data_IF_584820668503
#
_entry.id   IF_584820668503
#
_cell.length_a   1.000
_cell.length_b   1.000
_cell.length_c   1.000
_cell.angle_alpha   90.00
_cell.angle_beta   90.00
_cell.angle_gamma   90.00
#
_symmetry.space_group_name_H-M   'P 1'
#
loop_
_entity.id
_entity.type
_entity.pdbx_description
1 polymer ?
#
# COMPACT_ATOMS: atom_id res chain seq x y z
N UNK A 1 -18.17 65.43 -12.62
CA UNK A 1 -17.54 64.73 -11.60
C UNK A 1 -16.30 64.36 -12.40
N UNK A 2 -15.22 64.36 -11.64
CA UNK A 2 -13.57 64.53 -12.41
C UNK A 2 -13.11 62.97 -12.58
N UNK A 3 -12.02 63.21 -13.86
CA UNK A 3 -11.67 61.78 -13.99
C UNK A 3 -11.01 61.01 -13.02
N UNK A 4 -10.75 61.75 -12.39
CA UNK A 4 -9.86 61.02 -10.67
C UNK A 4 -10.97 60.27 -9.71
N UNK A 5 -11.92 60.29 -10.14
CA UNK A 5 -12.86 59.22 -9.70
C UNK A 5 -13.51 57.97 -10.50
N UNK A 6 -13.24 58.23 -12.00
CA UNK A 6 -13.41 56.67 -12.51
C UNK A 6 -11.86 56.19 -12.71
N UNK A 7 -10.73 56.59 -12.65
CA UNK A 7 -9.39 55.74 -12.50
C UNK A 7 -9.56 55.20 -10.96
N UNK A 8 -10.05 55.67 -9.75
CA UNK A 8 -9.73 55.29 -8.74
C UNK A 8 -10.49 53.43 -8.67
N UNK A 9 -11.69 53.60 -9.72
CA UNK A 9 -12.92 52.88 -9.29
C UNK A 9 -12.15 51.52 -10.77
N UNK A 10 -11.54 51.81 -11.18
CA UNK A 10 -11.17 51.20 -11.97
C UNK A 10 -9.75 50.38 -11.62
N UNK A 11 -9.35 51.02 -11.04
CA UNK A 11 -7.92 50.58 -9.92
C UNK A 11 -8.68 49.65 -8.95
N UNK A 12 -9.64 49.75 -8.23
CA UNK A 12 -10.13 49.06 -7.25
C UNK A 12 -10.68 47.86 -7.54
N UNK A 13 -10.84 47.63 -9.00
CA UNK A 13 -11.80 46.69 -9.79
C UNK A 13 -10.39 45.72 -9.84
N UNK A 14 -9.35 46.58 -10.44
CA UNK A 14 -8.35 45.65 -11.19
C UNK A 14 -7.45 45.14 -9.49
N UNK A 15 -7.37 45.34 -8.24
CA UNK A 15 -7.00 45.17 -7.23
C UNK A 15 -7.62 43.92 -6.86
N UNK A 16 -8.85 44.13 -7.03
CA UNK A 16 -9.68 43.26 -6.24
C UNK A 16 -9.64 41.44 -7.12
N UNK A 17 -9.40 41.94 -8.74
CA UNK A 17 -9.20 41.15 -9.70
C UNK A 17 -8.04 40.40 -9.29
N UNK A 18 -7.07 40.95 -9.06
CA UNK A 18 -5.65 40.37 -8.77
C UNK A 18 -5.67 39.24 -7.70
N UNK A 19 -6.56 40.02 -6.37
CA UNK A 19 -6.50 39.68 -5.38
C UNK A 19 -7.31 38.43 -4.95
N UNK A 20 -8.69 38.36 -6.02
CA UNK A 20 -9.07 36.67 -6.47
C UNK A 20 -8.18 35.63 -7.18
N UNK A 21 -7.62 36.57 -7.82
CA UNK A 21 -6.47 35.43 -8.82
C UNK A 21 -5.73 34.67 -7.75
N UNK A 22 -4.80 35.56 -7.03
CA UNK A 22 -3.92 35.18 -6.23
C UNK A 22 -4.76 33.84 -5.24
N UNK A 23 -5.92 34.41 -4.57
CA UNK A 23 -6.23 33.45 -3.43
C UNK A 23 -6.91 32.17 -4.45
N UNK A 24 -7.51 32.21 -5.61
CA UNK A 24 -7.78 31.14 -6.08
C UNK A 24 -6.58 30.51 -6.79
N UNK A 25 -5.28 30.65 -7.04
CA UNK A 25 -4.06 29.88 -7.13
C UNK A 25 -3.63 29.64 -6.25
N UNK A 26 -3.56 29.64 -5.00
CA UNK A 26 -3.49 29.35 -3.44
C UNK A 26 -4.43 28.03 -3.29
N UNK A 27 -5.85 28.30 -3.14
CA UNK A 27 -6.70 27.21 -2.95
C UNK A 27 -6.18 26.10 -4.31
N UNK A 28 -5.67 26.43 -5.86
CA UNK A 28 -5.37 25.27 -6.55
C UNK A 28 -4.39 24.67 -5.80
N UNK A 29 -3.27 25.41 -5.73
CA UNK A 29 -2.06 24.62 -5.49
C UNK A 29 -1.79 24.22 -4.07
N UNK A 30 -3.06 24.23 -3.10
CA UNK A 30 -3.09 23.31 -2.09
C UNK A 30 -3.69 22.29 -2.69
N UNK A 31 -5.01 22.58 -3.66
CA UNK A 31 -5.68 21.15 -3.68
C UNK A 31 -4.57 20.30 -4.50
N UNK A 32 -4.02 21.16 -5.57
CA UNK A 32 -2.95 20.57 -6.32
C UNK A 32 -1.67 19.24 -5.64
N UNK A 33 -1.07 20.21 -4.11
CA UNK A 33 -0.49 19.38 -3.20
C UNK A 33 -1.29 18.09 -2.69
N UNK A 34 -2.58 18.51 -2.22
CA UNK A 34 -3.06 17.19 -1.75
C UNK A 34 -3.08 16.19 -3.06
N UNK A 35 -3.91 16.59 -4.06
CA UNK A 35 -3.86 15.17 -4.97
C UNK A 35 -2.40 14.88 -5.20
N UNK A 36 -1.55 15.12 -5.38
CA UNK A 36 0.06 15.13 -5.72
C UNK A 36 0.24 14.11 -4.92
N UNK A 37 0.19 14.55 -3.39
CA UNK A 37 0.46 13.82 -2.10
C UNK A 37 0.34 12.40 -2.48
N UNK A 38 -0.98 12.25 -2.31
CA UNK A 38 -1.88 11.09 -2.82
C UNK A 38 -1.13 10.11 -3.42
N UNK A 39 -0.29 9.96 -4.35
CA UNK A 39 -0.12 9.58 -5.53
C UNK A 39 1.50 8.50 -5.53
N UNK A 40 1.65 7.37 -5.35
CA UNK A 40 3.15 7.13 -5.37
C UNK A 40 3.99 7.81 -6.15
N UNK A 41 5.37 7.60 -6.01
CA UNK A 41 6.46 7.77 -6.85
C UNK A 41 6.60 6.72 -8.03
N UNK A 42 6.94 7.56 -9.18
CA UNK A 42 7.04 6.06 -10.39
C UNK A 42 7.59 5.30 -10.09
N UNK A 43 8.99 5.28 -8.93
CA UNK A 43 9.65 4.08 -8.67
C UNK A 43 9.09 2.80 -7.74
N UNK A 44 8.01 3.07 -7.36
CA UNK A 44 7.12 2.44 -6.18
C UNK A 44 6.11 1.80 -6.39
N UNK A 45 5.84 2.74 -7.69
CA UNK A 45 4.17 2.65 -8.21
C UNK A 45 3.94 1.04 -9.22
N UNK A 46 5.05 0.73 -9.50
CA UNK A 46 4.73 -1.31 -10.29
C UNK A 46 5.34 -1.46 -9.49
N UNK A 47 5.03 -3.17 -9.41
CA UNK A 47 5.61 -4.45 -8.75
C UNK A 47 7.18 -4.29 -8.45
N UNK A 48 7.83 -4.57 -7.58
CA UNK A 48 8.84 -5.31 -7.34
C UNK A 48 9.55 -6.20 -8.00
N UNK A 49 9.83 -6.66 -9.10
CA UNK A 49 10.57 -7.60 -9.62
C UNK A 49 11.40 -8.09 -8.62
N UNK A 50 11.74 -9.73 -8.99
CA UNK A 50 12.61 -10.69 -8.68
C UNK A 50 12.65 -11.54 -9.33
N UNK A 51 13.18 -12.55 -9.45
CA UNK A 51 13.81 -13.74 -9.91
C UNK A 51 12.04 -15.02 -10.41
N UNK A 52 11.53 -15.15 -8.95
CA UNK A 52 10.49 -15.71 -8.95
C UNK A 52 9.33 -15.20 -9.80
N UNK A 53 9.11 -13.83 -9.88
CA UNK A 53 8.13 -13.12 -10.77
C UNK A 53 8.60 -13.00 -12.28
N UNK A 54 9.57 -12.66 -12.00
CA UNK A 54 10.09 -12.67 -13.75
C UNK A 54 10.03 -13.66 -14.66
N UNK A 55 10.73 -14.82 -14.03
CA UNK A 55 10.34 -16.13 -14.42
C UNK A 55 8.44 -16.66 -14.74
N UNK A 56 7.32 -16.58 -13.79
CA UNK A 56 6.59 -16.11 -13.81
C UNK A 56 5.66 -15.27 -15.25
N UNK A 57 6.38 -14.42 -15.52
CA UNK A 57 6.29 -13.47 -16.56
C UNK A 57 6.63 -14.04 -17.77
N UNK A 58 7.92 -14.27 -17.78
CA UNK A 58 8.43 -15.38 -18.93
C UNK A 58 7.47 -16.39 -19.20
N UNK A 59 6.95 -17.27 -18.49
CA UNK A 59 6.10 -18.31 -18.75
C UNK A 59 4.60 -18.36 -19.27
N UNK A 60 4.13 -16.80 -18.70
CA UNK A 60 2.63 -16.82 -19.06
C UNK A 60 2.59 -15.79 -19.69
N UNK A 61 3.52 -14.58 -19.83
CA UNK A 61 3.67 -13.73 -20.83
C UNK A 61 2.78 -12.42 -20.15
N UNK A 62 1.34 -12.35 -21.14
CA UNK A 62 0.58 -11.27 -21.09
C UNK A 62 -0.45 -12.04 -20.47
N UNK A 63 -0.17 -13.26 -20.35
CA UNK A 63 -1.48 -14.13 -19.37
C UNK A 63 -1.22 -14.30 -17.71
N UNK A 64 -0.41 -13.58 -17.08
CA UNK A 64 0.01 -13.55 -15.53
C UNK A 64 -1.02 -13.11 -14.69
N UNK A 65 -1.67 -13.79 -14.42
CA UNK A 65 -2.92 -13.72 -13.41
C UNK A 65 -2.62 -12.34 -12.35
N UNK A 66 -3.31 -11.71 -11.82
CA UNK A 66 -2.91 -10.46 -10.98
C UNK A 66 -4.40 -10.49 -10.11
N UNK A 67 -4.38 -10.46 -8.78
CA UNK A 67 -5.66 -10.12 -8.09
C UNK A 67 -4.59 -8.77 -6.95
N UNK A 68 -5.64 -7.59 -7.93
CA UNK A 68 -5.91 -6.37 -7.07
C UNK A 68 -6.99 -5.85 -6.80
N UNK A 69 -6.10 -5.41 -5.57
CA UNK A 69 -7.25 -4.33 -5.04
C UNK A 69 -8.11 -3.38 -5.80
N UNK A 70 -9.19 -3.24 -6.40
CA UNK A 70 -9.68 -1.83 -7.47
C UNK A 70 -9.11 -0.59 -6.95
N UNK A 71 -9.32 -0.38 -4.99
CA UNK A 71 -9.97 0.95 -4.62
C UNK A 71 -8.14 0.89 -4.01
N UNK A 72 -7.29 1.72 -4.55
CA UNK A 72 -6.41 2.48 -4.03
C UNK A 72 -6.43 3.35 -2.67
N UNK A 73 -7.61 2.93 -1.81
CA UNK A 73 -7.65 3.41 -0.47
C UNK A 73 -6.85 2.96 0.19
N UNK A 74 -5.81 3.68 0.80
CA UNK A 74 -5.31 4.05 1.90
C UNK A 74 -6.12 3.28 3.14
N UNK A 75 -5.81 2.16 3.47
CA UNK A 75 -6.62 1.69 5.02
C UNK A 75 -5.35 2.45 5.35
N UNK A 76 -6.38 2.31 6.52
CA UNK A 76 -5.39 3.03 8.03
C UNK A 76 -5.96 1.88 9.02
N UNK A 77 -4.48 1.57 10.47
CA UNK A 77 -4.54 0.63 11.13
C UNK A 77 -5.87 1.41 12.50
N UNK A 78 -7.22 1.22 13.05
CA UNK A 78 -7.80 1.71 14.32
C UNK A 78 -7.49 2.22 14.95
N UNK A 79 -6.20 1.22 15.35
CA UNK A 79 -5.23 2.06 16.55
C UNK A 79 -4.82 3.24 16.48
N UNK A 80 -3.91 2.98 15.18
CA UNK A 80 -3.16 4.01 14.67
C UNK A 80 -3.04 5.08 13.35
N UNK A 81 -4.34 5.54 13.44
CA UNK A 81 -4.85 6.23 11.98
C UNK A 81 -3.49 7.50 11.84
N UNK A 82 -3.06 7.40 11.13
CA UNK A 82 -2.36 8.44 10.50
C UNK A 82 -0.70 8.50 10.12
N UNK A 83 -0.19 7.22 11.00
CA UNK A 83 0.95 6.62 10.96
C UNK A 83 1.48 5.96 10.25
N UNK A 84 1.04 4.99 9.94
CA UNK A 84 1.31 4.06 8.71
C UNK A 84 -0.05 3.90 7.83
N UNK A 85 0.50 3.74 6.62
CA UNK A 85 -0.89 3.04 5.78
C UNK A 85 -0.42 2.10 4.75
N UNK A 86 -1.27 1.38 4.11
CA UNK A 86 -0.77 0.39 3.10
C UNK A 86 -1.72 0.48 1.95
N UNK A 87 -1.52 -0.14 0.72
CA UNK A 87 -1.88 0.16 -0.05
C UNK A 87 -2.22 -0.94 -1.62
N UNK A 88 -2.82 -0.92 -2.44
CA UNK A 88 -2.26 -1.63 -3.64
C UNK A 88 -1.43 -2.92 -3.50
N UNK A 89 -2.58 -3.66 -2.48
CA UNK A 89 -2.63 -4.92 -2.24
C UNK A 89 -2.99 -5.92 -3.77
N UNK A 90 -1.45 -6.67 -4.16
CA UNK A 90 -1.74 -7.69 -5.11
C UNK A 90 -1.52 -9.02 -4.99
N UNK A 91 -1.93 -9.73 -5.58
CA UNK A 91 -1.70 -11.38 -5.11
C UNK A 91 -1.25 -11.57 -6.44
N UNK A 92 -0.05 -12.43 -6.98
CA UNK A 92 0.29 -12.96 -7.96
C UNK A 92 0.49 -14.82 -8.42
N UNK A 93 -0.56 -15.19 -8.69
CA UNK A 93 -0.57 -16.99 -8.25
C UNK A 93 0.78 -17.52 -8.91
N UNK A 94 1.03 -17.19 -10.06
CA UNK A 94 2.15 -17.58 -11.02
C UNK A 94 3.28 -17.34 -10.24
N UNK A 95 3.53 -16.41 -9.62
CA UNK A 95 4.92 -16.15 -8.85
C UNK A 95 4.85 -16.21 -7.24
N UNK A 96 3.49 -16.89 -6.86
CA UNK A 96 3.42 -16.98 -5.31
C UNK A 96 3.35 -16.33 -4.28
N UNK A 97 3.37 -14.93 -4.79
CA UNK A 97 3.62 -13.54 -3.87
C UNK A 97 2.61 -12.88 -4.11
N UNK A 98 2.56 -12.05 -2.38
CA UNK A 98 1.84 -10.76 -2.35
C UNK A 98 2.43 -9.67 -2.43
N UNK A 99 2.15 -8.75 -3.07
CA UNK A 99 2.97 -7.40 -2.70
C UNK A 99 1.77 -6.46 -2.43
N UNK A 100 2.26 -5.20 -1.74
CA UNK A 100 1.49 -4.22 -1.24
C UNK A 100 2.36 -2.81 -0.68
N UNK A 101 2.07 -1.77 -1.17
CA UNK A 101 2.56 -0.21 -0.81
C UNK A 101 2.49 0.19 0.03
N UNK A 102 3.22 0.37 1.06
CA UNK A 102 3.43 0.73 1.74
C UNK A 102 4.15 2.73 2.04
N UNK A 103 3.18 3.08 3.30
CA UNK A 103 3.52 4.36 3.01
C UNK A 103 3.68 4.75 4.50
N UNK A 104 4.58 5.65 4.75
CA UNK A 104 4.89 6.51 6.36
C UNK A 104 5.63 7.79 6.48
N UNK A 105 5.51 8.39 7.15
CA UNK A 105 6.78 9.52 7.47
C UNK A 105 7.51 9.96 8.69
N UNK A 106 8.44 10.45 8.71
CA UNK A 106 8.95 10.33 9.93
C UNK A 106 8.39 10.78 11.04
N UNK A 107 7.29 11.45 11.43
CA UNK A 107 6.32 11.31 12.43
C UNK A 107 5.86 10.13 12.87
N UNK A 108 5.85 9.33 12.09
CA UNK A 108 5.56 7.71 12.18
C UNK A 108 7.03 7.01 13.06
N UNK A 109 8.13 7.30 12.62
CA UNK A 109 8.99 6.63 13.53
C UNK A 109 9.05 7.14 14.61
N UNK A 110 8.93 8.78 14.67
CA UNK A 110 9.18 9.15 15.86
C UNK A 110 8.23 8.73 16.64
N UNK A 111 6.95 8.94 17.05
CA UNK A 111 5.49 8.63 17.79
C UNK A 111 5.90 6.99 18.02
N UNK A 112 6.34 6.05 17.21
CA UNK A 112 6.57 5.37 17.69
C UNK A 112 7.88 4.88 18.11
N UNK A 113 8.54 5.28 18.36
CA UNK A 113 9.63 5.46 19.25
C UNK A 113 9.46 6.10 20.73
N UNK A 114 8.83 7.09 20.55
CA UNK A 114 7.91 8.02 21.65
C UNK A 114 6.61 6.78 22.77
N UNK A 115 5.87 5.85 21.61
CA UNK A 115 5.17 4.59 22.63
C UNK A 115 5.98 3.65 22.83
N UNK A 116 6.55 3.65 22.34
CA UNK A 116 7.66 2.46 23.20
C UNK A 116 8.57 2.79 23.72
N UNK A 117 8.47 4.33 24.45
CA UNK A 117 9.96 4.67 25.28
C UNK A 117 11.29 4.05 24.99
N UNK A 118 11.50 4.56 23.65
CA UNK A 118 12.77 3.93 23.03
C UNK A 118 13.78 5.50 23.73
N UNK A 119 15.42 5.14 23.98
CA UNK A 119 16.13 5.89 24.38
C UNK A 119 16.78 7.29 23.49
N UNK A 120 16.36 6.92 22.23
CA UNK A 120 16.90 7.31 20.95
C UNK A 120 16.26 7.19 19.57
N UNK A 121 15.63 8.05 18.60
CA UNK A 121 14.42 8.14 17.89
C UNK A 121 15.66 7.11 16.49
N UNK A 122 15.04 5.95 16.48
CA UNK A 122 16.46 5.43 15.61
C UNK A 122 16.51 5.92 14.18
N UNK A 123 17.04 6.07 13.30
CA UNK A 123 17.58 6.26 12.09
C UNK A 123 16.62 5.67 10.76
N UNK A 124 16.46 4.63 11.47
CA UNK A 124 15.41 3.67 9.84
C UNK A 124 14.31 3.21 10.60
N UNK A 125 13.29 3.13 10.09
CA UNK A 125 11.68 2.36 10.36
C UNK A 125 12.28 0.71 10.19
N UNK A 126 13.08 -0.19 9.92
CA UNK A 126 13.23 -0.88 10.04
C UNK A 126 13.81 -1.45 11.18
N UNK A 127 14.48 -0.49 12.16
CA UNK A 127 14.94 -0.38 13.34
C UNK A 127 14.06 -0.88 14.19
N UNK A 128 12.52 -0.37 13.61
CA UNK A 128 11.61 0.02 14.97
C UNK A 128 10.27 -1.40 14.66
N UNK A 129 10.52 -1.17 13.61
CA UNK A 129 9.11 -2.38 13.26
C UNK A 129 9.18 -3.86 12.30
N UNK A 130 9.20 -4.70 12.55
CA UNK A 130 8.64 -5.61 11.29
C UNK A 130 7.26 -5.83 10.73
N UNK A 131 7.13 -5.87 9.45
CA UNK A 131 5.83 -5.79 8.87
C UNK A 131 5.51 -7.37 8.54
N UNK A 132 4.46 -7.92 9.27
CA UNK A 132 3.83 -9.71 8.44
C UNK A 132 3.08 -9.37 8.25
N UNK A 133 2.62 -10.26 6.87
CA UNK A 133 1.02 -10.55 6.72
C UNK A 133 0.73 -11.78 7.23
N UNK A 134 -0.48 -11.72 7.90
CA UNK A 134 -1.43 -12.71 8.04
C UNK A 134 -2.45 -13.14 7.49
N UNK A 135 -2.13 -14.48 6.61
CA UNK A 135 -2.90 -14.61 5.70
C UNK A 135 -4.33 -15.71 6.17
N UNK A 136 -5.62 -15.64 6.08
CA UNK A 136 -6.64 -16.24 6.67
C UNK A 136 -7.01 -16.89 6.23
N UNK A 137 -6.71 -18.48 5.39
CA UNK A 137 -7.04 -19.44 4.58
C UNK A 137 -8.87 -20.09 4.87
N UNK A 138 -9.86 -19.86 4.37
CA UNK A 138 -10.86 -20.73 4.73
C UNK A 138 -10.52 -22.01 4.06
N UNK A 139 -10.89 -22.98 4.45
CA UNK A 139 -10.81 -24.48 4.26
C UNK A 139 -11.83 -25.19 3.65
N UNK A 140 -12.97 -24.41 4.03
CA UNK A 140 -14.42 -24.77 3.59
C UNK A 140 -15.03 -24.48 1.76
N UNK A 141 -14.97 -25.37 1.42
CA UNK A 141 -15.04 -25.47 -0.15
C UNK A 141 -16.30 -24.99 -0.91
N UNK A 142 -17.45 -25.29 0.36
CA UNK A 142 -18.81 -25.02 0.18
C UNK A 142 -18.89 -23.35 0.06
N UNK A 143 -19.17 -22.87 -0.74
CA UNK A 143 -19.74 -21.38 -0.29
C UNK A 143 -21.30 -21.41 -0.72
N UNK A 144 -22.41 -22.12 0.13
CA UNK A 144 -23.81 -21.75 0.32
C UNK A 144 -23.51 -20.59 1.32
N UNK A 145 -24.87 -19.43 0.47
CA UNK A 145 -24.84 -18.31 1.14
C UNK A 145 -25.94 -17.89 2.28
N UNK A 146 -25.91 -19.77 2.76
CA UNK A 146 -26.52 -19.59 4.43
C UNK A 146 -25.44 -20.13 5.04
N UNK A 147 -24.04 -20.67 4.84
CA UNK A 147 -22.93 -21.04 5.70
C UNK A 147 -21.74 -20.48 5.48
N UNK A 148 -22.23 -18.86 6.06
CA UNK A 148 -20.80 -17.73 6.37
C UNK A 148 -20.17 -17.90 7.21
N UNK A 149 -21.07 -19.17 7.85
CA UNK A 149 -20.76 -19.37 9.71
C UNK A 149 -19.42 -19.53 9.56
N UNK A 150 -18.61 -18.95 10.51
CA UNK A 150 -17.99 -18.73 11.85
C UNK A 150 -17.65 -20.14 12.71
N UNK A 151 -17.36 -21.22 11.97
CA UNK A 151 -16.49 -22.08 12.36
C UNK A 151 -15.24 -21.89 12.38
N UNK A 152 -14.17 -21.57 13.39
CA UNK A 152 -13.01 -21.27 13.76
C UNK A 152 -11.67 -22.15 13.62
N UNK A 153 -12.77 -23.45 13.32
CA UNK A 153 -12.15 -24.58 12.54
C UNK A 153 -11.54 -24.74 11.83
N UNK A 154 -12.65 -24.25 10.63
CA UNK A 154 -12.07 -24.02 9.31
C UNK A 154 -11.32 -23.33 8.64
N UNK A 155 -10.83 -21.94 9.53
CA UNK A 155 -9.73 -21.24 9.21
C UNK A 155 -8.48 -21.77 9.38
N UNK A 156 -7.67 -21.50 8.64
CA UNK A 156 -6.11 -21.75 8.82
C UNK A 156 -5.14 -20.15 8.74
N UNK A 157 -4.76 -19.84 9.22
CA UNK A 157 -3.94 -18.62 10.00
C UNK A 157 -1.93 -18.90 8.94
N UNK A 158 -1.55 -18.53 8.13
CA UNK A 158 -0.33 -18.53 8.27
C UNK A 158 0.17 -16.87 8.47
N UNK A 159 1.51 -16.78 8.86
CA UNK A 159 2.49 -15.29 8.59
C UNK A 159 3.11 -15.90 7.64
N UNK A 160 3.57 -14.29 6.89
CA UNK A 160 4.68 -14.44 6.06
C UNK A 160 5.40 -13.12 6.30
N UNK A 161 6.55 -13.23 6.07
CA UNK A 161 7.58 -11.88 6.30
C UNK A 161 8.03 -11.07 5.16
N UNK A 162 7.75 -9.30 5.54
CA UNK A 162 8.05 -8.95 4.18
C UNK A 162 9.87 -8.96 3.93
N UNK A 163 10.00 -9.24 2.00
CA UNK A 163 11.45 -8.05 2.27
C UNK A 163 10.60 -6.80 1.68
N UNK A 164 11.75 -5.92 1.50
CA UNK A 164 11.43 -4.60 0.90
C UNK A 164 12.35 -4.33 0.04
N UNK A 165 11.86 -3.04 -0.99
CA UNK A 165 12.51 -2.59 -2.10
C UNK A 165 13.38 -0.91 -1.34
N UNK A 166 13.98 -0.59 -1.43
CA UNK A 166 14.35 1.07 -1.15
C UNK A 166 13.65 1.67 -1.03
N UNK A 167 13.55 2.52 0.44
CA UNK A 167 12.12 3.53 -0.11
C UNK A 167 12.56 4.46 -0.95
N UNK A 168 11.49 4.92 -1.61
CA UNK A 168 11.16 6.42 -2.58
C UNK A 168 10.49 7.52 -1.49
N UNK A 169 11.10 8.58 -1.46
CA UNK A 169 10.51 9.72 -0.74
C UNK A 169 10.17 10.74 -1.81
N UNK A 170 8.65 10.87 -1.28
CA UNK A 170 7.97 12.46 -1.88
C UNK A 170 6.84 13.08 -1.19
N UNK A 171 6.78 14.24 -0.73
CA UNK A 171 6.58 15.10 -0.17
C UNK A 171 6.12 15.04 1.33
N UNK A 172 7.29 14.53 1.75
CA UNK A 172 7.74 14.05 2.97
C UNK A 172 7.02 12.53 3.70
N UNK A 173 6.74 11.69 2.95
CA UNK A 173 6.38 10.55 2.69
C UNK A 173 7.45 9.77 2.24
N UNK A 174 7.65 8.43 3.39
CA UNK A 174 8.56 7.30 2.84
C UNK A 174 7.41 6.41 1.68
N UNK A 175 8.31 5.85 0.74
CA UNK A 175 7.23 4.32 -0.05
C UNK A 175 8.03 3.18 0.10
N UNK A 176 7.46 2.50 0.31
CA UNK A 176 8.51 1.08 0.12
C UNK A 176 7.45 -0.17 -0.33
N UNK A 177 7.90 -0.69 -1.85
CA UNK A 177 7.08 -2.12 -2.41
C UNK A 177 7.58 -2.52 -1.00
N UNK A 178 6.83 -3.59 -0.24
CA UNK A 178 6.78 -4.94 0.34
C UNK A 178 6.19 -5.78 -0.15
N UNK A 179 7.02 -7.29 -0.12
CA UNK A 179 6.92 -8.53 -0.81
C UNK A 179 7.01 -9.47 -0.15
N UNK A 180 6.32 -10.44 -0.51
CA UNK A 180 5.88 -11.58 0.74
C UNK A 180 5.87 -12.71 -0.42
N UNK A 181 6.40 -13.52 0.24
CA UNK A 181 6.69 -15.40 -0.04
C UNK A 181 5.91 -16.22 0.23
N UNK A 182 5.03 -16.71 -0.35
CA UNK A 182 3.60 -17.71 0.16
C UNK A 182 4.85 -19.21 0.50
N UNK A 183 5.44 -19.01 -0.21
CA UNK A 183 6.29 -20.71 -0.03
C UNK A 183 7.02 -20.42 1.43
N UNK A 184 7.47 -19.23 2.04
CA UNK A 184 7.82 -19.55 2.95
C UNK A 184 6.75 -19.67 4.32
N UNK A 185 5.41 -19.84 3.94
CA UNK A 185 4.07 -20.49 4.52
C UNK A 185 3.46 -21.55 4.21
N UNK A 186 4.27 -22.29 3.01
CA UNK A 186 3.45 -23.51 2.57
C UNK A 186 2.40 -23.11 1.72
N UNK A 187 2.15 -22.23 1.59
CA UNK A 187 0.83 -21.69 0.65
C UNK A 187 1.10 -21.76 -0.96
N UNK A 188 0.25 -22.15 -1.34
CA UNK A 188 0.15 -21.66 -2.74
C UNK A 188 -0.82 -21.08 -3.23
N UNK A 189 -0.96 -19.73 -4.09
CA UNK A 189 -1.77 -18.89 -4.27
C UNK A 189 -2.62 -19.78 -5.14
N UNK A 190 -1.98 -20.56 -6.50
CA UNK A 190 -2.47 -20.65 -7.60
C UNK A 190 -3.67 -22.16 -7.15
N UNK A 191 -3.31 -22.89 -6.02
CA UNK A 191 -4.21 -24.16 -5.61
C UNK A 191 -5.01 -23.37 -4.51
N UNK A 192 -4.94 -21.69 -4.45
CA UNK A 192 -6.03 -21.20 -3.88
C UNK A 192 -7.84 -20.80 -4.42
N UNK A 193 -6.77 -20.07 -6.16
CA UNK A 193 -7.44 -19.72 -6.72
C UNK A 193 -7.65 -20.89 -7.78
N UNK A 194 -7.78 -21.88 -7.71
CA UNK A 194 -8.24 -23.25 -8.82
C UNK A 194 -9.45 -23.71 -7.50
N UNK A 195 -8.65 -24.17 -6.87
CA UNK A 195 -9.86 -24.46 -5.35
C UNK A 195 -10.76 -23.58 -4.98
N UNK A 196 -11.19 -22.49 -5.47
CA UNK A 196 -11.89 -21.52 -4.86
C UNK A 196 -11.62 -21.02 -3.37
N UNK A 197 -10.45 -21.47 -2.55
CA UNK A 197 -10.82 -21.32 -1.38
C UNK A 197 -10.31 -19.54 -1.63
N UNK A 198 -11.47 -19.51 0.02
CA UNK A 198 -11.38 -18.39 0.48
C UNK A 198 -10.38 -17.69 0.97
N UNK A 199 -9.43 -16.29 1.00
CA UNK A 199 -8.65 -15.64 1.20
C UNK A 199 -8.91 -14.12 2.19
N UNK A 200 -8.32 -13.64 3.20
CA UNK A 200 -8.28 -12.43 3.47
C UNK A 200 -6.64 -12.27 3.77
N UNK A 201 -6.23 -11.44 3.75
CA UNK A 201 -5.33 -10.43 4.23
C UNK A 201 -4.88 -9.60 5.05
N UNK A 202 -4.02 -9.67 6.42
CA UNK A 202 -3.97 -8.44 7.14
C UNK A 202 -2.65 -8.40 7.36
N UNK A 203 -2.13 -7.12 7.73
CA UNK A 203 -1.02 -6.81 7.83
C UNK A 203 -0.88 -6.51 9.21
N UNK A 204 -0.05 -7.27 10.09
CA UNK A 204 0.60 -6.71 11.28
C UNK A 204 1.84 -6.23 11.59
N UNK A 205 2.13 -4.92 12.75
CA UNK A 205 2.67 -4.03 12.68
C UNK A 205 3.45 -4.26 13.81
N UNK A 206 4.73 -4.87 14.36
CA UNK A 206 4.85 -5.55 14.93
C UNK A 206 6.56 -4.17 15.60
N UNK A 207 6.98 -3.97 16.60
CA UNK A 207 8.19 -3.60 16.95
C UNK A 207 9.33 -4.68 17.07
N UNK A 208 10.19 -3.93 16.18
CA UNK A 208 11.61 -5.45 15.36
C UNK A 208 11.88 -6.13 16.57
N UNK A 209 12.53 -4.98 17.57
CA UNK A 209 14.01 -5.23 18.10
C UNK A 209 14.02 -5.67 19.61
N UNK A 210 12.71 -5.26 20.15
CA UNK A 210 12.43 -5.73 21.59
C UNK A 210 11.36 -6.91 21.78
N UNK A 211 11.44 -7.93 22.02
CA UNK A 211 10.96 -9.09 22.47
C UNK A 211 10.25 -9.03 23.35
N UNK A 212 9.69 -8.23 24.45
CA UNK A 212 8.82 -7.40 24.90
C UNK A 212 7.50 -6.98 24.27
N UNK A 213 7.81 -6.69 22.76
CA UNK A 213 6.93 -6.21 21.98
C UNK A 213 6.14 -7.31 20.99
N UNK A 214 6.96 -8.37 20.59
CA UNK A 214 6.87 -9.42 19.37
C UNK A 214 5.26 -9.98 19.62
N UNK A 215 4.97 -10.08 20.61
CA UNK A 215 3.17 -10.57 20.96
C UNK A 215 2.42 -9.23 20.78
N UNK A 216 2.76 -8.37 20.56
CA UNK A 216 1.99 -6.65 20.71
C UNK A 216 1.98 -5.76 19.38
N UNK A 217 1.23 -6.25 18.46
CA UNK A 217 0.90 -5.57 17.00
C UNK A 217 0.92 -3.94 17.38
N UNK A 218 1.34 -2.97 16.49
CA UNK A 218 1.25 -1.96 16.62
C UNK A 218 0.07 -1.80 15.91
N UNK A 219 -0.49 -2.61 14.80
CA UNK A 219 -1.58 -2.11 14.20
C UNK A 219 -1.97 -3.00 13.52
N UNK A 220 -3.76 -3.72 12.83
CA UNK A 220 -3.47 -4.88 11.71
C UNK A 220 -4.64 -3.80 11.00
N UNK A 221 -4.68 -4.34 9.23
CA UNK A 221 -5.00 -3.79 8.45
C UNK A 221 -5.55 -4.86 7.69
N UNK A 222 -6.87 -4.76 7.73
CA UNK A 222 -7.34 -5.97 6.32
C UNK A 222 -7.04 -5.16 5.00
N UNK A 223 -6.33 -5.72 4.12
CA UNK A 223 -5.76 -5.22 2.98
C UNK A 223 -6.29 -5.20 1.91
N UNK A 224 -6.69 -6.49 2.04
CA UNK A 224 -7.50 -7.58 0.80
C UNK A 224 -8.34 -8.63 1.14
N UNK A 225 -9.62 -8.33 0.51
CA UNK A 225 -11.11 -9.58 0.20
C UNK A 225 -10.87 -9.93 -0.82
N UNK A 226 -10.64 -11.21 -1.02
CA UNK A 226 -10.96 -11.92 -2.14
C UNK A 226 -12.16 -12.23 -2.31
N UNK A 227 -13.09 -12.32 -1.88
CA UNK A 227 -14.56 -11.96 -2.00
C UNK A 227 -15.26 -11.20 -2.32
N UNK A 228 -14.97 -9.97 -2.24
CA UNK A 228 -15.10 -8.73 -3.20
C UNK A 228 -14.06 -8.27 -4.33
N UNK A 229 -13.24 -8.87 -4.41
CA UNK A 229 -12.32 -8.69 -5.75
C UNK A 229 -12.46 -9.71 -6.83
N UNK A 230 -12.18 -9.01 -8.17
CA UNK A 230 -11.71 -10.17 -9.29
C UNK A 230 -10.33 -9.87 -9.71
N UNK A 231 -10.44 -11.36 -10.05
CA UNK A 231 -9.30 -11.52 -10.80
C UNK A 231 -8.59 -11.17 -12.09
N UNK A 232 -8.07 -9.95 -12.68
CA UNK A 232 -7.70 -9.23 -13.37
C UNK A 232 -6.47 -9.71 -14.15
N UNK A 233 -6.02 -10.06 -15.42
CA UNK A 233 -5.14 -10.75 -16.39
C UNK A 233 -4.75 -9.83 -16.97
N UNK A 234 -4.31 -8.06 -16.65
CA UNK A 234 -3.62 -6.91 -16.84
C UNK A 234 -2.82 -6.79 -16.36
N UNK A 235 -1.55 -6.96 -16.65
CA UNK A 235 -0.70 -5.50 -15.79
C UNK A 235 -0.50 -4.48 -16.32
N UNK A 236 -0.68 -3.19 -15.52
CA UNK A 236 -0.25 -1.95 -15.53
C UNK A 236 0.57 -1.44 -16.40
N UNK A 237 0.69 -0.56 -16.52
CA UNK A 237 1.94 -0.08 -17.32
C UNK A 237 3.19 0.69 -16.60
N UNK A 238 2.50 0.68 -14.88
CA UNK A 238 4.05 0.36 -13.84
C UNK A 238 4.63 -0.89 -14.06
N UNK A 239 3.63 -1.64 -13.63
CA UNK A 239 4.45 -3.09 -13.83
C UNK A 239 5.37 -3.60 -15.19
N UNK A 240 4.69 -3.26 -15.95
CA UNK A 240 5.18 -3.31 -17.40
C UNK A 240 6.92 -2.74 -17.61
N UNK A 241 6.80 -1.18 -17.25
CA UNK A 241 8.01 -0.86 -17.05
C UNK A 241 8.89 -1.36 -16.04
N UNK A 242 8.29 -1.87 -15.07
CA UNK A 242 9.23 -2.29 -13.85
C UNK A 242 9.59 -4.28 -14.36
N UNK A 243 9.16 -4.73 -15.01
CA UNK A 243 9.65 -6.05 -15.39
C UNK A 243 10.76 -5.92 -16.95
N UNK A 244 10.28 -4.48 -17.49
CA UNK A 244 11.52 -3.98 -18.99
C UNK A 244 12.59 -3.71 -18.19
N UNK A 245 12.82 -3.08 -16.77
CA UNK A 245 13.58 -2.40 -16.53
C UNK A 245 14.57 -3.83 -15.86
N UNK A 246 14.03 -4.63 -15.06
CA UNK A 246 14.77 -5.79 -14.75
C UNK A 246 15.40 -6.67 -15.31
N UNK A 247 14.98 -7.00 -16.91
CA UNK A 247 15.41 -7.79 -17.77
C UNK A 247 16.93 -6.80 -18.56
N UNK A 248 16.50 -5.13 -18.30
CA UNK A 248 18.04 -4.44 -18.99
C UNK A 248 19.24 -4.64 -18.06
N UNK A 249 18.88 -5.18 -16.60
CA UNK A 249 20.24 -4.90 -15.22
C UNK A 249 20.90 -6.79 -15.20
N UNK A 250 20.03 -7.42 -16.10
CA UNK A 250 20.69 -9.00 -15.89
C UNK A 250 22.12 -9.17 -17.53
#
# INVERSE_FOLDING_TARGET
MSRVSRGFRIFGRIVKALFFVLVFSVIFFLIWRVFSSTKPPKSVSGLTVNDDLYEAYLSERDDLRLWRQSQNTLTRAENNAGYFGASDCVLIPGANQIQLLARYNNSTVRALAEDYQLPSVPSREEELYDITILLAIDLTPEISEDNAGNDPSSVRFVRLHATSSAPAVKNMYNYRRLVFDCDEGGVSLEELVEKRLLLAVYADFYYKEDIRYEEKPYGTLCLYDYLSETLTDTLEGADKRALKRYKEVE
#
